data_IF_233435194087
#
_entry.id   IF_233435194087
#
_cell.length_a   1.000
_cell.length_b   1.000
_cell.length_c   1.000
_cell.angle_alpha   90.00
_cell.angle_beta   90.00
_cell.angle_gamma   90.00
#
_symmetry.space_group_name_H-M   'P 1'
#
loop_
_entity.id
_entity.type
_entity.pdbx_description
1 polymer ?
#
# COMPACT_ATOMS: atom_id res chain seq x y z
N UNK A 1 10.45 16.14 -13.98
CA UNK A 1 10.41 17.57 -13.01
C UNK A 1 10.78 17.33 -11.82
N UNK A 2 12.34 17.64 -12.04
CA UNK A 2 12.84 17.85 -10.78
C UNK A 2 12.68 18.78 -9.54
N UNK A 3 12.12 18.45 -8.76
CA UNK A 3 12.02 18.98 -7.38
C UNK A 3 13.03 19.31 -6.77
N UNK A 4 13.51 20.81 -6.79
CA UNK A 4 15.16 20.70 -5.98
C UNK A 4 14.94 20.47 -4.41
N UNK A 5 15.94 19.62 -4.14
CA UNK A 5 16.61 19.32 -2.80
C UNK A 5 16.54 20.31 -1.19
N UNK A 6 16.04 21.79 -1.64
CA UNK A 6 15.78 22.31 -0.62
C UNK A 6 14.35 22.16 -0.10
N UNK A 7 13.35 22.08 -1.54
CA UNK A 7 11.68 21.56 -1.12
C UNK A 7 11.32 20.84 -0.64
N UNK A 8 12.57 19.66 -0.26
CA UNK A 8 11.67 18.48 -0.03
C UNK A 8 11.93 18.09 1.52
N UNK A 9 12.73 19.12 2.30
CA UNK A 9 13.21 19.61 3.72
C UNK A 9 11.64 20.69 4.19
N UNK A 10 10.61 20.89 3.61
CA UNK A 10 9.76 21.37 3.96
C UNK A 10 8.53 20.84 3.81
N UNK A 11 8.24 19.36 2.69
CA UNK A 11 7.20 18.68 2.87
C UNK A 11 6.77 17.93 4.35
N UNK A 12 5.99 18.07 4.97
CA UNK A 12 5.66 17.41 6.37
C UNK A 12 4.79 16.44 5.58
N UNK A 13 5.35 15.09 6.12
CA UNK A 13 4.09 14.01 5.31
C UNK A 13 3.19 13.99 6.55
N UNK A 14 1.71 14.00 6.44
CA UNK A 14 0.46 13.86 7.32
C UNK A 14 -0.07 11.91 6.93
N UNK A 15 -0.17 11.66 8.50
CA UNK A 15 -0.96 10.34 8.83
C UNK A 15 -2.10 11.08 9.45
N UNK A 16 -3.03 10.38 8.16
CA UNK A 16 -4.73 10.63 8.80
C UNK A 16 -4.74 9.42 10.23
N UNK A 17 -5.45 10.19 10.92
CA UNK A 17 -5.86 8.48 11.55
C UNK A 17 -6.62 7.95 11.61
N UNK A 18 -7.52 8.10 10.73
CA UNK A 18 -8.52 7.10 9.89
C UNK A 18 -8.03 6.43 8.81
N UNK A 19 -8.42 5.33 8.99
CA UNK A 19 -8.06 4.18 8.47
C UNK A 19 -8.88 4.32 6.47
N UNK A 20 -8.65 4.13 5.85
CA UNK A 20 -9.45 4.01 4.72
C UNK A 20 -10.15 2.70 4.15
N UNK A 21 -11.24 2.80 4.00
CA UNK A 21 -12.59 1.90 4.19
C UNK A 21 -12.65 1.23 2.90
N UNK A 22 -12.63 2.44 1.86
CA UNK A 22 -12.71 1.59 0.42
C UNK A 22 -12.10 0.56 -0.13
N UNK A 23 -10.52 0.02 0.23
CA UNK A 23 -9.66 -0.67 -0.48
C UNK A 23 -10.28 -2.17 0.78
N UNK A 24 -10.68 -1.95 2.22
CA UNK A 24 -11.40 -3.17 2.73
C UNK A 24 -12.83 -3.57 2.37
N UNK A 25 -13.66 -2.98 1.70
CA UNK A 25 -14.42 -2.78 0.98
C UNK A 25 -14.62 -3.86 -0.39
N UNK A 26 -13.61 -3.41 -0.95
CA UNK A 26 -13.29 -3.77 -2.69
C UNK A 26 -12.79 -5.59 -2.35
N UNK A 27 -11.98 -5.53 -1.03
CA UNK A 27 -11.76 -6.83 -0.64
C UNK A 27 -12.47 -7.69 -0.17
N UNK A 28 -13.62 -7.08 0.36
CA UNK A 28 -14.58 -8.12 0.88
C UNK A 28 -15.52 -8.25 -0.60
N UNK A 29 -16.07 -7.96 -1.34
CA UNK A 29 -16.68 -7.66 -2.63
C UNK A 29 -16.12 -8.59 -3.84
N UNK A 30 -14.41 -8.77 -3.55
CA UNK A 30 -14.18 -9.49 -5.00
C UNK A 30 -14.01 -11.17 -3.29
N UNK A 31 -14.26 -10.91 -1.98
CA UNK A 31 -14.04 -12.31 -1.68
C UNK A 31 -15.56 -12.69 -2.26
N UNK A 32 -16.72 -12.24 -1.92
CA UNK A 32 -17.88 -12.36 -2.27
C UNK A 32 -18.64 -12.91 -3.61
N UNK A 33 -17.41 -11.84 -4.29
CA UNK A 33 -17.86 -12.53 -6.23
C UNK A 33 -17.05 -13.75 -5.96
N UNK A 34 -16.00 -13.70 -5.36
CA UNK A 34 -15.06 -15.65 -5.68
C UNK A 34 -15.77 -16.06 -5.30
N UNK A 35 -16.78 -16.25 -4.14
CA UNK A 35 -17.54 -17.19 -3.87
C UNK A 35 -19.02 -17.96 -4.34
N UNK A 36 -19.59 -16.89 -4.87
CA UNK A 36 -20.40 -17.05 -6.11
C UNK A 36 -19.82 -18.02 -7.08
N UNK A 37 -18.70 -17.09 -7.54
CA UNK A 37 -17.86 -18.05 -8.92
C UNK A 37 -17.63 -19.69 -8.35
N UNK A 38 -17.25 -20.32 -6.79
CA UNK A 38 -16.81 -21.02 -6.68
C UNK A 38 -18.21 -22.27 -6.26
N UNK A 39 -19.13 -21.44 -5.79
CA UNK A 39 -20.14 -22.23 -5.51
C UNK A 39 -20.62 -22.62 -6.86
N UNK A 40 -20.67 -21.84 -7.78
CA UNK A 40 -21.44 -22.51 -9.20
C UNK A 40 -20.37 -23.30 -9.60
N UNK A 41 -19.27 -23.03 -9.98
CA UNK A 41 -18.39 -24.31 -10.63
C UNK A 41 -18.38 -25.40 -9.53
N UNK A 42 -18.07 -25.18 -8.09
CA UNK A 42 -18.61 -26.68 -7.66
C UNK A 42 -19.93 -27.56 -7.51
N UNK A 43 -21.21 -26.48 -7.74
CA UNK A 43 -22.34 -27.43 -7.89
C UNK A 43 -22.31 -28.24 -9.42
N UNK A 44 -21.90 -27.18 -10.17
CA UNK A 44 -21.58 -27.93 -12.01
C UNK A 44 -20.49 -28.96 -11.79
N UNK A 45 -19.88 -29.13 -11.16
CA UNK A 45 -18.83 -30.37 -11.05
C UNK A 45 -20.03 -31.18 -9.46
N UNK A 46 -20.48 -31.13 -9.29
CA UNK A 46 -21.25 -32.32 -8.25
C UNK A 46 -20.83 -31.80 -7.08
N UNK A 47 -20.62 -30.94 -6.13
CA UNK A 47 -20.18 -30.45 -4.66
C UNK A 47 -21.05 -29.68 -4.52
N UNK A 48 -21.79 -30.09 -2.78
CA UNK A 48 -22.42 -29.88 -2.24
C UNK A 48 -22.76 -29.32 -1.15
N UNK A 49 -23.93 -28.56 -0.60
CA UNK A 49 -23.77 -27.98 0.84
C UNK A 49 -22.83 -27.68 1.36
N UNK A 50 -21.80 -27.94 2.49
CA UNK A 50 -21.32 -27.12 3.28
C UNK A 50 -19.35 -27.62 2.55
N UNK A 51 -19.12 -28.27 1.69
CA UNK A 51 -17.91 -28.81 0.77
C UNK A 51 -18.08 -27.39 -0.42
N UNK A 52 -19.13 -27.22 -0.60
CA UNK A 52 -19.10 -25.90 -1.33
C UNK A 52 -18.00 -24.89 -0.60
N UNK A 53 -18.24 -24.11 0.11
CA UNK A 53 -17.74 -23.36 1.54
C UNK A 53 -16.09 -24.08 1.72
N UNK A 54 -15.89 -25.04 1.83
CA UNK A 54 -14.29 -25.82 2.28
C UNK A 54 -13.65 -26.08 0.76
N UNK A 55 -14.76 -26.04 -0.42
CA UNK A 55 -13.58 -26.61 -1.81
C UNK A 55 -13.69 -24.77 -2.22
N UNK A 56 -14.15 -23.55 -1.42
CA UNK A 56 -14.23 -22.25 -1.89
C UNK A 56 -12.98 -21.42 -1.05
N UNK A 57 -12.92 -21.80 -0.13
CA UNK A 57 -12.08 -21.66 1.54
C UNK A 57 -10.60 -22.14 0.94
N UNK A 58 -10.23 -23.11 0.04
CA UNK A 58 -9.00 -23.76 -0.56
C UNK A 58 -8.86 -22.81 -1.44
N UNK A 59 -9.35 -22.46 -2.60
CA UNK A 59 -8.69 -22.05 -3.83
C UNK A 59 -8.84 -20.09 -3.37
N UNK A 60 -9.40 -19.68 -2.44
CA UNK A 60 -9.05 -17.84 -1.73
C UNK A 60 -7.86 -17.92 -1.15
N UNK A 61 -7.82 -19.43 0.30
CA UNK A 61 -6.74 -18.90 0.82
C UNK A 61 -4.90 -19.50 -0.39
N UNK A 62 -5.40 -20.10 -1.14
CA UNK A 62 -4.12 -20.77 -2.57
C UNK A 62 -4.28 -19.30 -3.10
N UNK A 63 -5.22 -18.59 -3.31
CA UNK A 63 -4.79 -17.27 -4.10
C UNK A 63 -4.46 -15.78 -3.24
N UNK A 64 -4.85 -16.24 -1.91
CA UNK A 64 -4.11 -15.25 -0.94
C UNK A 64 -2.74 -15.51 -0.60
N UNK A 65 -2.17 -16.34 -0.64
CA UNK A 65 -1.20 -16.99 -0.16
C UNK A 65 -0.04 -16.82 -1.46
N UNK A 66 -0.52 -17.13 -2.50
CA UNK A 66 0.12 -17.27 -3.78
C UNK A 66 0.17 -15.83 -4.33
N UNK A 67 -0.70 -14.41 -4.02
CA UNK A 67 -0.61 -13.44 -4.98
C UNK A 67 0.49 -12.42 -3.40
N UNK A 68 0.11 -13.18 -2.26
CA UNK A 68 0.99 -12.32 -0.84
C UNK A 68 2.66 -12.68 -1.56
N UNK A 69 3.09 -14.05 -1.83
CA UNK A 69 4.17 -14.59 -1.88
C UNK A 69 5.03 -14.02 -3.31
N UNK A 70 3.75 -13.65 -4.60
CA UNK A 70 4.23 -13.19 -5.68
C UNK A 70 4.22 -11.33 -5.35
N UNK A 71 3.84 -10.57 -4.25
CA UNK A 71 3.99 -9.51 -4.15
C UNK A 71 5.29 -9.28 -3.32
N UNK A 72 5.78 -10.47 -2.32
CA UNK A 72 6.87 -10.02 -1.59
C UNK A 72 8.28 -11.05 -2.70
N UNK A 73 8.24 -11.26 -3.75
CA UNK A 73 8.96 -11.99 -4.49
C UNK A 73 9.54 -11.03 -5.70
N UNK A 74 8.60 -10.47 -6.48
CA UNK A 74 8.42 -9.66 -8.04
C UNK A 74 8.61 -8.00 -7.45
N UNK A 75 7.43 -7.61 -6.36
CA UNK A 75 6.96 -6.52 -6.52
C UNK A 75 7.21 -5.45 -5.30
N UNK A 76 8.08 -6.16 -4.56
CA UNK A 76 9.35 -5.41 -3.63
C UNK A 76 10.22 -5.49 -4.28
N UNK A 77 10.75 -4.27 -4.64
CA UNK A 77 12.31 -4.21 -4.99
C UNK A 77 13.06 -3.46 -3.77
N UNK A 78 14.11 -3.93 -4.39
CA UNK A 78 15.13 -3.54 -3.29
C UNK A 78 15.71 -2.20 -3.85
N UNK A 79 15.33 -1.71 -4.73
CA UNK A 79 15.89 -0.11 -5.08
C UNK A 79 14.58 0.61 -5.59
N UNK A 80 14.30 1.75 -4.95
CA UNK A 80 13.32 2.60 -6.04
C UNK A 80 14.14 4.26 -6.45
N UNK A 81 13.58 4.54 -7.79
CA UNK A 81 13.58 5.45 -8.10
C UNK A 81 13.65 6.71 -6.85
N UNK A 82 14.21 7.85 -7.30
CA UNK A 82 13.48 9.08 -6.41
C UNK A 82 13.67 8.78 -4.78
N UNK A 83 14.69 8.16 -4.00
CA UNK A 83 14.22 7.32 -2.60
C UNK A 83 15.65 7.25 -2.73
N UNK A 84 15.97 7.57 -1.31
CA UNK A 84 17.09 6.89 -1.05
C UNK A 84 17.23 5.42 -0.37
N UNK A 85 18.59 4.71 -0.99
CA UNK A 85 18.75 3.58 -0.57
C UNK A 85 18.37 3.15 0.82
N UNK A 86 19.20 3.93 1.77
CA UNK A 86 18.95 3.74 2.97
C UNK A 86 17.28 3.01 3.72
N UNK A 87 16.76 4.25 3.15
CA UNK A 87 15.56 4.65 3.48
C UNK A 87 14.58 3.24 2.81
N UNK A 88 14.77 2.96 1.31
CA UNK A 88 14.56 1.54 0.81
C UNK A 88 14.76 0.60 1.44
N UNK A 89 16.07 0.11 2.10
CA UNK A 89 16.20 -0.85 3.16
C UNK A 89 15.52 -0.63 4.40
N UNK A 90 15.32 0.03 4.68
CA UNK A 90 14.70 -0.05 6.18
C UNK A 90 13.03 -0.41 6.16
N UNK A 91 12.42 0.37 5.24
CA UNK A 91 11.47 0.33 4.74
C UNK A 91 11.01 -1.28 4.30
N UNK A 92 11.76 -1.64 3.36
CA UNK A 92 11.89 -3.58 3.09
C UNK A 92 12.27 -4.42 4.02
N UNK A 93 13.00 -3.95 5.15
CA UNK A 93 13.08 -4.47 6.37
C UNK A 93 12.50 -4.85 7.43
N UNK A 94 11.36 -3.85 7.47
CA UNK A 94 9.72 -3.58 7.83
C UNK A 94 9.05 -4.29 7.59
N UNK A 95 8.88 -4.29 6.35
CA UNK A 95 8.13 -4.70 4.95
C UNK A 95 7.75 -6.67 5.67
N UNK A 96 9.49 -6.94 5.06
CA UNK A 96 9.33 -8.69 5.24
C UNK A 96 9.06 -8.92 7.05
N UNK A 97 9.45 -8.33 7.69
CA UNK A 97 9.07 -9.00 9.22
C UNK A 97 8.06 -8.84 9.41
N UNK A 98 6.97 -7.68 9.09
CA UNK A 98 5.61 -8.01 8.73
C UNK A 98 5.14 -8.90 8.09
N UNK A 99 5.51 -9.32 7.20
CA UNK A 99 4.97 -10.00 6.01
C UNK A 99 5.10 -11.44 6.54
N UNK A 100 6.36 -11.69 7.51
CA UNK A 100 6.78 -12.89 8.18
C UNK A 100 5.43 -13.25 8.80
N UNK A 101 5.29 -12.17 10.16
CA UNK A 101 3.64 -12.53 10.64
C UNK A 101 3.01 -12.56 10.22
N UNK A 102 2.67 -12.09 9.08
CA UNK A 102 1.26 -12.57 8.22
C UNK A 102 1.10 -13.67 7.51
N UNK A 103 2.51 -14.16 7.48
CA UNK A 103 2.59 -15.50 6.56
C UNK A 103 2.24 -16.68 7.82
N UNK A 104 2.42 -16.46 9.04
CA UNK A 104 1.88 -17.52 10.06
C UNK A 104 0.41 -17.57 10.26
N UNK A 105 0.14 -16.53 10.15
CA UNK A 105 -2.05 -16.69 9.96
C UNK A 105 -2.49 -16.95 8.71
N UNK A 106 -1.65 -16.56 7.47
CA UNK A 106 -2.02 -17.40 6.39
C UNK A 106 -1.49 -19.00 6.33
N UNK A 107 -0.55 -19.60 6.71
CA UNK A 107 -0.29 -20.77 6.68
C UNK A 107 -1.61 -21.58 7.86
N UNK A 108 -1.74 -21.19 9.10
CA UNK A 108 -3.37 -21.20 9.30
C UNK A 108 -4.32 -21.89 8.66
N UNK A 109 -4.51 -20.23 7.79
CA UNK A 109 -5.75 -20.57 6.51
C UNK A 109 -5.13 -21.81 5.73
N UNK A 110 -4.41 -22.06 5.30
CA UNK A 110 -3.95 -22.54 4.34
C UNK A 110 -3.53 -23.98 4.70
N UNK A 111 -3.15 -24.64 6.15
CA UNK A 111 -3.57 -25.85 6.41
C UNK A 111 -4.97 -26.15 6.68
N UNK A 112 -6.50 -25.45 7.42
CA UNK A 112 -7.59 -25.94 7.11
C UNK A 112 -7.93 -25.84 5.80
N UNK A 113 -7.32 -25.37 4.53
CA UNK A 113 -7.51 -25.32 2.90
C UNK A 113 -7.00 -26.66 2.18
N UNK A 114 -6.26 -27.09 3.14
CA UNK A 114 -5.84 -28.80 2.42
C UNK A 114 -7.00 -29.40 2.70
N UNK A 115 -8.33 -29.65 3.51
CA UNK A 115 -9.36 -29.89 3.44
C UNK A 115 -10.27 -30.16 2.16
N UNK A 116 -10.01 -29.03 1.25
CA UNK A 116 -10.46 -28.49 -0.09
C UNK A 116 -10.66 -29.93 -0.77
N UNK A 117 -9.34 -30.07 -1.14
CA UNK A 117 -9.46 -31.55 -2.58
C UNK A 117 -10.42 -32.74 -1.84
N UNK A 118 -10.31 -32.53 -0.54
CA UNK A 118 -11.67 -33.95 0.14
C UNK A 118 -13.18 -33.33 0.06
N UNK A 119 -13.15 -32.34 0.14
CA UNK A 119 -14.67 -31.65 -0.02
C UNK A 119 -14.86 -31.41 -1.47
N UNK A 120 -14.23 -31.42 -2.44
CA UNK A 120 -14.38 -31.54 -3.85
C UNK A 120 -14.64 -33.41 -4.20
N UNK A 121 -16.01 -33.80 -4.06
CA UNK A 121 -16.03 -34.85 -4.77
C UNK A 121 -15.85 -35.39 -5.98
N UNK A 122 -15.73 -34.86 -7.06
CA UNK A 122 -14.95 -34.98 -8.19
C UNK A 122 -14.21 -35.76 -8.47
N UNK A 123 -13.26 -35.40 -6.98
CA UNK A 123 -11.78 -35.87 -7.38
C UNK A 123 -11.67 -37.12 -6.45
N UNK A 124 -13.05 -37.56 -6.21
CA UNK A 124 -12.82 -38.84 -5.78
C UNK A 124 -12.38 -39.83 -6.84
N UNK A 125 -12.38 -40.29 -8.05
CA UNK A 125 -11.88 -40.70 -8.95
C UNK A 125 -10.59 -40.29 -9.04
N UNK A 126 -10.12 -39.58 -8.52
CA UNK A 126 -8.66 -39.06 -8.79
C UNK A 126 -7.62 -39.10 -8.08
N UNK A 127 -7.55 -40.34 -6.78
CA UNK A 127 -6.98 -40.30 -5.38
C UNK A 127 -5.41 -39.63 -5.04
N UNK A 128 -4.68 -39.68 -6.34
CA UNK A 128 -3.77 -39.29 -6.46
C UNK A 128 -3.48 -37.41 -6.62
N UNK A 129 -4.50 -37.14 -7.30
CA UNK A 129 -4.34 -35.63 -7.29
C UNK A 129 -4.86 -34.97 -6.31
N UNK A 130 -6.06 -35.45 -5.50
CA UNK A 130 -6.50 -35.24 -4.45
C UNK A 130 -5.29 -35.21 -3.10
N UNK A 131 -4.68 -36.30 -3.09
CA UNK A 131 -3.60 -36.16 -2.06
C UNK A 131 -2.61 -35.10 -2.09
N UNK A 132 -1.94 -35.12 -3.52
CA UNK A 132 -1.04 -34.19 -4.09
C UNK A 132 -1.63 -32.58 -4.27
N UNK A 133 -2.82 -32.39 -4.05
CA UNK A 133 -3.12 -30.93 -4.08
C UNK A 133 -3.18 -30.96 -2.09
N UNK A 134 -3.75 -31.65 -1.32
CA UNK A 134 -3.66 -31.84 0.06
C UNK A 134 -2.16 -31.29 0.56
N UNK A 135 -1.67 -31.99 0.18
CA UNK A 135 0.06 -32.35 0.92
C UNK A 135 0.95 -30.84 0.32
N UNK A 136 0.56 -30.58 -0.88
CA UNK A 136 1.27 -29.39 -1.17
C UNK A 136 0.93 -28.05 -0.45
N UNK A 137 -0.77 -28.39 -0.28
CA UNK A 137 -1.32 -26.62 0.54
C UNK A 137 -0.53 -27.00 2.05
N UNK A 138 -0.54 -28.34 2.51
CA UNK A 138 0.56 -28.26 3.54
C UNK A 138 2.00 -27.59 3.66
N UNK A 139 2.20 -28.24 2.53
CA UNK A 139 4.35 -27.90 2.12
C UNK A 139 4.25 -26.24 2.30
N UNK A 140 2.75 -25.72 1.49
CA UNK A 140 2.71 -24.57 1.36
C UNK A 140 2.72 -23.85 3.10
N UNK A 141 2.06 -24.28 3.55
CA UNK A 141 1.84 -23.72 4.98
C UNK A 141 2.73 -24.13 5.54
N UNK A 142 3.68 -24.84 5.81
CA UNK A 142 5.00 -24.91 6.26
C UNK A 142 6.37 -24.00 5.71
N UNK A 143 6.20 -23.53 4.90
CA UNK A 143 6.82 -22.71 3.95
C UNK A 143 6.26 -21.16 4.19
N UNK A 144 5.18 -20.75 4.58
CA UNK A 144 4.70 -19.86 5.36
C UNK A 144 5.05 -19.57 6.40
N UNK A 145 5.19 -20.57 7.52
CA UNK A 145 5.41 -20.46 8.70
C UNK A 145 7.12 -20.39 8.79
N UNK A 146 7.70 -21.33 8.49
CA UNK A 146 9.28 -21.15 8.30
C UNK A 146 10.26 -20.33 8.08
N UNK A 147 9.82 -19.24 7.07
CA UNK A 147 10.47 -18.40 7.00
C UNK A 147 9.71 -17.60 5.58
N UNK A 148 8.98 -17.22 4.90
CA UNK A 148 8.90 -16.40 3.83
C UNK A 148 10.17 -14.54 3.74
N UNK A 149 10.89 -15.03 4.92
CA UNK A 149 11.59 -13.60 5.09
C UNK A 149 12.61 -14.09 3.95
N UNK A 150 13.08 -15.62 3.97
CA UNK A 150 14.09 -16.16 3.33
C UNK A 150 13.71 -16.14 1.81
N UNK A 151 14.60 -16.12 0.78
CA UNK A 151 14.07 -15.58 -0.19
C UNK A 151 13.80 -16.88 -1.02
N UNK A 152 14.83 -18.29 -0.52
CA UNK A 152 14.76 -19.49 -1.42
C UNK A 152 13.09 -20.26 -0.87
N UNK A 153 13.22 -19.89 0.07
CA UNK A 153 12.02 -20.78 0.91
C UNK A 153 10.73 -19.84 0.29
N UNK A 154 10.50 -18.88 -0.08
CA UNK A 154 9.35 -17.93 -0.61
C UNK A 154 9.58 -18.45 -2.13
N UNK A 155 10.66 -18.53 -2.50
CA UNK A 155 10.57 -19.07 -4.05
C UNK A 155 9.78 -20.72 -3.81
N UNK A 156 10.35 -21.53 -3.32
CA UNK A 156 9.41 -22.79 -2.68
C UNK A 156 8.15 -22.46 -2.83
N UNK A 157 7.94 -21.29 -1.96
CA UNK A 157 5.84 -21.71 -1.72
C UNK A 157 5.64 -21.11 -2.59
N UNK A 158 6.30 -19.71 -3.64
CA UNK A 158 5.98 -19.78 -4.96
C UNK A 158 5.36 -20.81 -5.56
N UNK A 159 6.54 -21.66 -5.97
CA UNK A 159 6.16 -22.97 -6.74
C UNK A 159 5.28 -24.08 -6.33
N UNK A 160 5.10 -23.91 -5.16
CA UNK A 160 3.91 -24.77 -4.51
C UNK A 160 2.81 -24.12 -5.04
N UNK A 161 2.56 -22.71 -4.19
CA UNK A 161 1.41 -22.16 -5.01
C UNK A 161 1.20 -22.07 -6.35
N UNK A 162 2.24 -22.26 -7.90
CA UNK A 162 1.59 -22.29 -8.76
C UNK A 162 1.08 -23.50 -9.00
N UNK A 163 2.03 -24.93 -8.41
CA UNK A 163 1.15 -26.32 -8.36
C UNK A 163 0.09 -26.67 -8.16
N UNK A 164 -0.56 -25.78 -7.12
CA UNK A 164 -1.90 -25.64 -6.70
C UNK A 164 -2.71 -24.97 -7.91
N UNK A 165 -2.60 -23.71 -8.26
CA UNK A 165 -2.89 -23.35 -9.35
C UNK A 165 -3.54 -24.21 -10.63
N UNK A 166 -2.25 -24.77 -11.19
CA UNK A 166 -2.50 -25.28 -12.11
C UNK A 166 -2.87 -27.04 -11.75
N UNK A 167 -2.78 -27.25 -10.54
CA UNK A 167 -3.81 -28.72 -10.42
C UNK A 167 -4.96 -28.40 -9.85
N UNK A 168 -5.87 -27.22 -9.63
CA UNK A 168 -7.04 -26.79 -9.25
C UNK A 168 -7.64 -26.38 -10.89
N UNK A 169 -6.89 -25.70 -11.88
CA UNK A 169 -7.00 -25.52 -12.82
C UNK A 169 -7.62 -27.39 -14.22
N UNK A 170 -6.72 -27.91 -13.70
CA UNK A 170 -6.81 -29.49 -14.07
C UNK A 170 -7.84 -30.21 -13.84
N UNK A 171 -7.63 -29.97 -12.23
CA UNK A 171 -8.87 -30.45 -11.79
C UNK A 171 -10.28 -29.99 -11.94
N UNK A 172 -10.44 -28.54 -12.37
CA UNK A 172 -12.02 -28.22 -12.78
C UNK A 172 -12.71 -27.92 -14.21
N UNK A 173 -11.37 -28.02 -15.25
CA UNK A 173 -11.19 -27.71 -16.84
C UNK A 173 -10.75 -28.73 -17.37
N UNK A 174 -9.72 -29.66 -16.76
CA UNK A 174 -9.28 -30.40 -17.34
C UNK A 174 -8.04 -29.58 -18.39
N UNK A 175 -7.45 -30.34 -19.13
CA UNK A 175 -6.13 -30.12 -20.28
C UNK A 175 -7.14 -29.17 -21.65
N UNK A 176 -6.22 -28.50 -22.62
CA UNK A 176 -6.41 -27.71 -23.01
C UNK A 176 -7.03 -26.15 -22.71
N UNK A 177 -7.60 -25.50 -23.97
CA UNK A 177 -8.19 -24.24 -24.14
C UNK A 177 -9.14 -24.11 -22.60
N UNK A 178 -9.83 -24.98 -22.17
CA UNK A 178 -10.74 -24.70 -21.07
C UNK A 178 -9.86 -24.67 -19.90
N UNK A 179 -9.01 -25.42 -19.42
CA UNK A 179 -7.99 -25.50 -18.77
C UNK A 179 -6.99 -24.37 -18.44
N UNK A 180 -6.67 -23.82 -19.62
CA UNK A 180 -5.82 -22.69 -19.75
C UNK A 180 -6.66 -21.44 -19.11
N UNK A 181 -7.51 -21.00 -19.71
CA UNK A 181 -8.78 -20.37 -19.31
C UNK A 181 -8.89 -20.04 -17.71
N UNK A 182 -8.53 -21.32 -16.99
CA UNK A 182 -9.14 -21.72 -15.88
C UNK A 182 -7.68 -21.51 -15.01
N UNK A 183 -6.76 -21.55 -15.70
CA UNK A 183 -5.47 -21.18 -15.01
C UNK A 183 -5.03 -19.78 -15.03
N UNK A 184 -5.27 -18.88 -16.14
CA UNK A 184 -5.30 -17.62 -16.55
C UNK A 184 -5.97 -16.59 -15.47
N UNK A 185 -7.53 -17.02 -15.18
CA UNK A 185 -8.72 -16.55 -14.11
C UNK A 185 -8.16 -16.97 -12.75
N UNK A 186 -7.47 -18.00 -12.54
CA UNK A 186 -6.96 -18.28 -10.72
C UNK A 186 -5.93 -17.66 -11.04
N UNK A 187 -4.81 -17.30 -11.73
CA UNK A 187 -3.73 -16.38 -11.54
C UNK A 187 -3.95 -15.20 -11.20
N UNK A 188 -4.97 -14.74 -12.74
CA UNK A 188 -5.47 -12.95 -12.09
C UNK A 188 -6.30 -12.78 -10.72
N UNK A 189 -6.91 -13.64 -10.54
CA UNK A 189 -7.34 -13.52 -9.35
C UNK A 189 -6.85 -13.50 -7.85
N UNK A 190 -5.47 -14.67 -8.43
CA UNK A 190 -4.31 -14.49 -6.96
C UNK A 190 -3.69 -13.27 -6.94
N UNK A 191 -3.19 -12.86 -8.18
CA UNK A 191 -2.30 -11.73 -8.17
C UNK A 191 -3.07 -10.54 -7.60
N UNK A 192 -4.48 -10.41 -7.81
CA UNK A 192 -4.95 -8.98 -7.12
C UNK A 192 -5.67 -9.14 -5.98
N UNK A 193 -5.96 -10.75 -5.47
CA UNK A 193 -6.10 -10.68 -4.23
C UNK A 193 -4.91 -10.66 -3.09
N UNK A 194 -3.98 -11.68 -3.18
CA UNK A 194 -2.96 -11.09 -2.73
C UNK A 194 -2.34 -9.99 -2.34
N UNK A 195 -2.52 -9.22 -3.81
CA UNK A 195 -1.82 -7.84 -4.21
C UNK A 195 -2.68 -6.60 -3.04
N UNK A 196 -3.98 -7.15 -3.03
CA UNK A 196 -4.69 -6.45 -1.74
C UNK A 196 -4.86 -6.73 -0.99
N UNK A 197 -3.94 -7.81 -0.60
CA UNK A 197 -3.62 -8.29 1.36
C UNK A 197 -2.33 -7.48 1.56
N UNK A 198 -1.50 -7.29 0.50
CA UNK A 198 -0.06 -7.03 0.78
C UNK A 198 0.07 -5.88 0.67
N UNK A 199 -0.82 -5.05 0.53
CA UNK A 199 -0.82 -3.54 -0.02
C UNK A 199 -1.87 -3.02 1.41
N UNK A 200 -3.44 -3.80 2.11
CA UNK A 200 -3.60 -3.83 3.24
C UNK A 200 -2.44 -3.67 4.31
N UNK A 201 -2.33 -5.24 4.35
CA UNK A 201 -1.91 -5.98 5.35
C UNK A 201 -0.21 -5.50 5.65
N UNK A 202 0.35 -5.26 4.95
CA UNK A 202 2.08 -5.05 5.05
C UNK A 202 2.57 -3.61 4.48
N UNK A 203 1.78 -3.12 3.30
CA UNK A 203 2.62 -1.80 2.63
C UNK A 203 1.98 -0.31 3.49
N UNK A 204 0.34 -0.73 3.89
CA UNK A 204 0.16 0.50 4.66
C UNK A 204 0.92 0.60 6.07
N UNK A 205 0.59 -0.26 6.80
CA UNK A 205 1.05 0.09 8.02
C UNK A 205 2.76 -0.22 8.30
N UNK A 206 3.38 -0.10 7.38
CA UNK A 206 4.93 -0.20 7.71
C UNK A 206 5.03 1.51 6.94
N UNK A 207 3.68 1.87 5.97
CA UNK A 207 4.25 3.36 5.82
C UNK A 207 3.69 4.33 7.24
N UNK A 208 3.30 3.72 7.98
CA UNK A 208 2.54 4.66 8.80
C UNK A 208 3.87 5.01 9.84
N UNK A 209 4.24 3.69 10.10
CA UNK A 209 5.63 3.72 11.03
C UNK A 209 7.20 4.19 10.64
N UNK A 210 7.18 4.30 9.23
CA UNK A 210 7.67 5.40 8.68
C UNK A 210 7.21 6.60 8.33
N UNK A 211 6.69 7.24 8.34
CA UNK A 211 6.12 8.92 8.01
C UNK A 211 6.78 9.47 7.43
N UNK A 212 8.08 9.30 6.56
CA UNK A 212 9.00 10.19 5.90
C UNK A 212 9.04 10.46 4.53
N UNK A 213 8.88 11.26 3.78
CA UNK A 213 9.37 11.20 2.39
C UNK A 213 9.79 10.29 2.02
N UNK A 214 10.81 9.69 1.94
CA UNK A 214 11.47 8.53 1.10
C UNK A 214 10.45 6.97 1.18
N UNK A 215 10.20 6.81 2.42
CA UNK A 215 8.82 6.15 2.56
C UNK A 215 7.82 6.28 1.93
N UNK A 216 6.84 7.52 1.46
CA UNK A 216 6.11 8.02 0.93
C UNK A 216 6.13 7.94 -0.60
N UNK A 217 7.05 8.26 -1.49
CA UNK A 217 7.87 7.98 -2.67
C UNK A 217 7.90 5.88 -2.57
N UNK A 218 8.65 5.46 -1.56
CA UNK A 218 8.81 4.17 -1.84
C UNK A 218 7.28 3.19 -2.08
N UNK A 219 6.12 3.54 -1.05
CA UNK A 219 4.86 3.14 -1.18
C UNK A 219 3.89 3.96 -2.21
N UNK A 220 4.10 4.66 -3.09
CA UNK A 220 3.53 5.76 -3.78
C UNK A 220 3.89 4.50 -4.85
N UNK A 221 5.51 3.74 -5.24
CA UNK A 221 5.99 3.23 -6.12
C UNK A 221 5.19 1.53 -6.29
N UNK A 222 5.25 1.41 -4.57
CA UNK A 222 4.28 -0.17 -4.65
C UNK A 222 2.86 0.07 -4.96
N UNK A 223 2.20 1.07 -5.17
CA UNK A 223 0.75 1.17 -4.95
C UNK A 223 0.79 1.13 -6.69
N UNK A 224 1.32 2.32 -7.21
CA UNK A 224 1.12 2.21 -8.75
C UNK A 224 1.12 0.84 -9.73
N UNK A 225 2.30 0.09 -8.86
CA UNK A 225 2.55 -1.19 -9.17
C UNK A 225 1.73 -1.88 -9.31
N UNK A 226 0.51 -1.89 -7.72
CA UNK A 226 -0.34 -2.46 -7.56
C UNK A 226 -2.10 -2.28 -8.31
N UNK A 227 -1.83 -0.67 -9.07
CA UNK A 227 -2.85 -0.36 -9.71
C UNK A 227 -2.58 -0.94 -11.17
N UNK A 228 -0.96 -1.25 -11.75
CA UNK A 228 -1.03 -1.71 -13.42
C UNK A 228 -1.17 -3.27 -13.07
N UNK A 229 -1.41 -3.94 -11.98
CA UNK A 229 -1.34 -5.40 -11.90
C UNK A 229 -3.34 -5.46 -11.81
N UNK A 230 -3.89 -4.67 -11.30
CA UNK A 230 -5.35 -4.85 -11.66
C UNK A 230 -5.71 -4.28 -12.45
N UNK A 231 -5.47 -3.52 -13.71
CA UNK A 231 -5.63 -2.69 -14.70
C UNK A 231 -5.27 -3.87 -15.64
N UNK A 232 -4.52 -5.14 -15.75
CA UNK A 232 -4.42 -6.37 -16.12
C UNK A 232 -5.21 -7.34 -15.63
N UNK A 233 -5.51 -7.95 -14.21
CA UNK A 233 -5.84 -8.93 -13.75
C UNK A 233 -7.63 -8.34 -13.89
N UNK A 234 -8.35 -7.30 -13.77
CA UNK A 234 -9.64 -7.48 -13.86
C UNK A 234 -9.92 -7.56 -15.38
N UNK A 235 -9.44 -7.13 -16.15
CA UNK A 235 -9.99 -7.42 -17.37
C UNK A 235 -9.79 -8.65 -17.89
N UNK A 236 -8.87 -9.30 -17.41
CA UNK A 236 -8.67 -11.31 -17.43
C UNK A 236 -9.52 -11.80 -16.90
N UNK A 237 -10.00 -11.70 -15.75
CA UNK A 237 -10.94 -12.07 -14.30
C UNK A 237 -12.42 -12.11 -15.62
N UNK A 238 -12.58 -10.67 -16.02
CA UNK A 238 -13.57 -10.64 -16.65
C UNK A 238 -13.93 -11.80 -18.13
N UNK A 239 -12.84 -10.92 -18.87
CA UNK A 239 -12.78 -12.09 -19.89
C UNK A 239 -12.75 -13.62 -20.23
N UNK A 240 -12.23 -14.06 -19.03
CA UNK A 240 -11.84 -15.85 -18.58
C UNK A 240 -13.61 -15.90 -18.31
N UNK A 241 -13.83 -14.92 -17.56
CA UNK A 241 -14.76 -15.63 -16.86
C UNK A 241 -16.29 -15.25 -17.66
N UNK A 242 -16.21 -14.65 -18.47
CA UNK A 242 -17.37 -14.60 -19.43
C UNK A 242 -17.01 -15.26 -20.76
N UNK A 243 -15.74 -16.00 -21.32
CA UNK A 243 -15.70 -17.34 -21.75
C UNK A 243 -15.88 -18.43 -20.95
N UNK A 244 -15.93 -18.75 -19.96
CA UNK A 244 -16.48 -20.11 -19.45
C UNK A 244 -17.75 -19.97 -18.72
N UNK A 245 -18.26 -18.65 -18.27
CA UNK A 245 -20.13 -18.68 -18.71
C UNK A 245 -20.64 -18.79 -20.33
N UNK A 246 -19.94 -18.36 -21.50
CA UNK A 246 -20.26 -18.83 -22.77
C UNK A 246 -20.99 -20.36 -22.61
N UNK A 247 -20.40 -20.80 -22.25
CA UNK A 247 -21.07 -22.37 -22.09
C UNK A 247 -22.36 -22.51 -21.72
N UNK A 248 -22.96 -21.68 -20.99
CA UNK A 248 -24.10 -21.72 -20.63
C UNK A 248 -25.43 -20.56 -21.57
N UNK A 249 -24.87 -19.83 -22.66
CA UNK A 249 -25.43 -19.26 -23.57
C UNK A 249 -26.97 -19.59 -24.28
N UNK A 250 -26.92 -20.45 -24.17
CA UNK A 250 -28.32 -21.69 -24.92
C UNK A 250 -29.21 -21.78 -23.91
N UNK A 251 -29.11 -21.60 -22.78
CA UNK A 251 -29.74 -21.97 -21.49
C UNK A 251 -31.53 -21.00 -21.95
N UNK A 252 -32.58 -21.02 -21.27
CA UNK A 252 -33.93 -20.34 -21.66
C UNK A 252 -33.71 -19.33 -20.19
N UNK A 253 -34.38 -18.19 -20.18
CA UNK A 253 -34.33 -17.33 -19.18
C UNK A 253 -34.77 -17.26 -17.99
N UNK A 254 -35.50 -18.31 -18.03
CA UNK A 254 -35.49 -18.43 -16.54
C UNK A 254 -34.79 -19.58 -15.77
N UNK A 255 -33.66 -19.91 -16.62
CA UNK A 255 -32.62 -20.87 -15.82
C UNK A 255 -31.94 -19.46 -14.97
N UNK A 256 -31.23 -18.46 -15.98
CA UNK A 256 -30.77 -17.14 -15.27
C UNK A 256 -31.20 -16.84 -13.84
N UNK A 257 -32.69 -17.01 -13.64
CA UNK A 257 -33.22 -16.45 -12.20
C UNK A 257 -33.23 -17.64 -11.49
N UNK A 258 -32.73 -18.60 -11.47
CA UNK A 258 -32.96 -19.69 -10.35
C UNK A 258 -31.65 -20.26 -10.43
N UNK A 259 -31.55 -20.89 -9.16
CA UNK A 259 -30.10 -21.45 -8.52
C UNK A 259 -29.98 -22.62 -9.04
N UNK A 260 -28.72 -23.07 -9.75
CA UNK A 260 -27.12 -22.08 -9.94
C UNK A 260 -27.31 -21.02 -10.34
N UNK A 261 -27.79 -21.07 -11.91
CA UNK A 261 -27.62 -19.83 -12.76
C UNK A 261 -27.88 -18.36 -12.16
N UNK A 262 -28.37 -17.65 -10.95
CA UNK A 262 -28.52 -16.41 -10.91
C UNK A 262 -27.27 -16.37 -10.36
N UNK A 263 -26.11 -16.65 -10.01
CA UNK A 263 -24.67 -16.68 -9.17
C UNK A 263 -24.51 -15.83 -10.17
N UNK A 264 -24.09 -16.22 -11.60
CA UNK A 264 -23.39 -15.41 -12.51
C UNK A 264 -24.01 -14.13 -13.16
N UNK A 265 -25.24 -13.66 -12.73
CA UNK A 265 -25.50 -11.92 -13.08
C UNK A 265 -25.39 -11.74 -11.58
N UNK A 266 -25.72 -12.33 -10.54
CA UNK A 266 -25.00 -11.50 -9.18
C UNK A 266 -23.63 -11.19 -9.16
N UNK A 267 -22.82 -12.24 -9.58
CA UNK A 267 -21.46 -12.17 -9.66
C UNK A 267 -20.83 -10.79 -10.68
N UNK A 268 -21.29 -10.98 -11.90
CA UNK A 268 -21.38 -9.59 -12.70
C UNK A 268 -21.42 -8.31 -12.30
N UNK A 269 -22.62 -8.51 -11.34
CA UNK A 269 -23.44 -7.05 -10.70
C UNK A 269 -22.08 -6.12 -9.63
N UNK A 270 -21.64 -7.33 -8.84
CA UNK A 270 -20.10 -7.15 -7.66
C UNK A 270 -19.29 -6.95 -8.43
N UNK A 271 -18.92 -7.77 -9.72
CA UNK A 271 -17.51 -7.07 -10.36
C UNK A 271 -18.14 -5.39 -10.79
N UNK A 272 -19.15 -5.05 -11.75
CA UNK A 272 -19.54 -3.84 -12.20
C UNK A 272 -18.99 -2.73 -10.90
N UNK A 273 -20.17 -2.83 -9.35
CA UNK A 273 -19.69 -2.52 -8.04
C UNK A 273 -18.09 -2.43 -7.79
N UNK A 274 -17.41 -3.56 -8.15
CA UNK A 274 -15.81 -3.23 -7.85
C UNK A 274 -15.20 -2.29 -8.76
N UNK A 275 -15.56 -2.25 -10.33
CA UNK A 275 -15.40 -1.34 -11.42
C UNK A 275 -15.27 0.19 -11.04
N UNK A 276 -16.40 0.50 -10.58
CA UNK A 276 -17.05 1.70 -9.67
C UNK A 276 -16.31 2.02 -8.62
N UNK A 277 -16.04 1.20 -7.71
CA UNK A 277 -14.97 1.44 -6.81
C UNK A 277 -13.16 1.60 -6.84
N UNK A 278 -13.25 0.84 -7.89
CA UNK A 278 -11.75 1.06 -8.29
C UNK A 278 -11.34 2.66 -8.96
N UNK A 279 -12.56 3.12 -9.75
CA UNK A 279 -12.48 4.20 -10.74
C UNK A 279 -12.09 5.11 -9.55
N UNK A 280 -13.43 5.13 -9.16
CA UNK A 280 -13.52 6.45 -7.82
C UNK A 280 -12.74 6.31 -6.80
N UNK A 281 -11.67 5.24 -6.29
CA UNK A 281 -11.09 5.74 -5.54
C UNK A 281 -9.65 6.28 -5.63
N UNK A 282 -9.09 6.50 -6.92
CA UNK A 282 -8.03 7.50 -7.11
C UNK A 282 -8.68 8.54 -6.72
N UNK A 283 -10.48 9.31 -7.10
CA UNK A 283 -10.35 10.63 -7.18
C UNK A 283 -10.50 11.09 -6.11
N UNK A 284 -10.95 10.19 -5.70
CA UNK A 284 -11.48 10.69 -3.43
C UNK A 284 -10.33 10.33 -3.07
N UNK A 285 -8.93 10.03 -2.97
CA UNK A 285 -8.05 10.05 -2.38
C UNK A 285 -7.99 8.71 -1.09
N UNK A 286 -8.97 8.26 -1.21
CA UNK A 286 -9.07 7.23 -0.06
C UNK A 286 -8.32 6.02 0.08
N UNK A 287 -7.78 5.97 -0.41
CA UNK A 287 -6.68 4.82 -0.95
C UNK A 287 -5.57 4.40 0.17
N UNK A 288 -5.10 5.42 0.89
CA UNK A 288 -3.92 5.18 1.93
C UNK A 288 -4.15 6.35 2.93
N UNK A 289 -3.96 6.11 4.17
CA UNK A 289 -4.06 6.72 5.53
C UNK A 289 -3.06 7.84 5.29
N UNK A 290 -1.44 8.00 4.71
CA UNK A 290 -0.29 8.46 4.39
C UNK A 290 -0.80 9.53 3.25
N UNK A 291 -0.60 11.49 3.65
CA UNK A 291 -0.49 11.99 2.40
C UNK A 291 0.45 11.99 1.65
N UNK A 292 0.08 12.05 0.10
CA UNK A 292 1.24 12.00 -0.73
C UNK A 292 1.41 10.47 -1.26
N UNK A 293 1.17 9.31 -0.89
CA UNK A 293 1.06 8.27 -1.35
C UNK A 293 0.06 8.33 -3.03
N UNK A 294 -0.87 8.83 -2.39
CA UNK A 294 -2.00 8.48 -3.83
C UNK A 294 -1.95 9.91 -4.98
N UNK A 295 -1.39 10.82 -4.65
CA UNK A 295 -1.02 12.22 -5.37
C UNK A 295 -0.09 12.70 -4.88
N UNK A 296 1.29 12.98 -5.69
CA UNK A 296 2.72 14.05 -4.75
C UNK A 296 2.13 15.47 -3.98
N UNK A 297 0.94 15.83 -5.13
CA UNK A 297 1.12 17.03 -4.91
C UNK A 297 0.29 17.62 -3.53
N UNK A 298 -0.71 16.45 -2.81
CA UNK A 298 -0.92 16.70 -2.00
C UNK A 298 0.11 16.99 -0.47
N UNK A 299 1.56 16.45 -0.53
CA UNK A 299 2.26 16.99 0.27
C UNK A 299 2.64 18.58 0.06
N UNK A 300 2.26 19.21 -1.35
CA UNK A 300 2.38 20.69 -1.57
C UNK A 300 1.42 21.39 -0.74
N UNK A 301 0.09 20.90 -0.60
CA UNK A 301 -1.00 21.67 0.15
C UNK A 301 -0.49 21.47 1.44
N UNK A 302 -0.17 20.45 1.92
CA UNK A 302 0.19 20.55 3.79
C UNK A 302 1.32 20.78 4.15
N UNK A 303 2.18 21.86 2.87
CA UNK A 303 3.26 22.78 3.20
C UNK A 303 2.77 23.70 4.14
N UNK A 304 2.65 24.44 5.35
CA UNK A 304 2.15 25.62 5.98
C UNK A 304 2.49 26.34 5.26
N UNK A 305 1.99 27.72 4.59
CA UNK A 305 2.21 28.52 3.94
C UNK A 305 3.67 29.44 4.61
N UNK A 306 4.90 29.23 3.57
CA UNK A 306 5.92 30.08 4.07
C UNK A 306 5.75 31.56 3.97
N UNK A 307 5.52 31.53 5.50
CA UNK A 307 6.05 33.14 5.35
C UNK A 307 6.93 33.72 5.18
N UNK A 308 6.73 34.57 4.16
CA UNK A 308 7.63 35.46 3.24
C UNK A 308 9.27 35.21 3.30
N UNK A 309 10.22 34.54 3.29
CA UNK A 309 11.40 34.48 3.77
C UNK A 309 11.78 35.84 4.33
N UNK A 310 12.84 35.49 6.03
CA UNK A 310 12.58 36.37 6.52
C UNK A 310 13.81 37.66 5.89
N UNK A 311 13.48 38.63 6.24
CA UNK A 311 14.64 40.02 5.31
C UNK A 311 15.81 39.61 7.00
N UNK A 312 17.22 39.06 6.01
CA UNK A 312 18.61 38.81 6.89
C UNK A 312 19.14 40.08 6.84
N UNK A 313 19.20 39.59 8.77
CA UNK A 313 20.38 40.86 9.35
C UNK A 313 21.90 39.88 9.67
N UNK A 314 23.06 39.93 8.94
CA UNK A 314 23.96 39.14 9.30
C UNK A 314 24.49 39.99 10.29
N UNK A 315 25.30 40.19 11.36
CA UNK A 315 25.82 40.64 12.60
C UNK A 315 26.74 39.49 12.70
N UNK A 316 27.43 38.41 12.30
CA UNK A 316 28.46 37.89 12.68
C UNK A 316 29.84 38.32 12.83
N UNK A 317 29.88 39.44 12.09
CA UNK A 317 31.08 40.30 12.20
C UNK A 317 31.02 41.22 12.96
N UNK A 318 29.92 42.02 13.95
CA UNK A 318 29.63 42.98 14.20
C UNK A 318 29.44 43.02 15.78
N UNK A 319 30.03 44.27 16.42
CA UNK A 319 29.57 44.08 18.07
C UNK A 319 28.13 44.37 18.23
N UNK A 320 27.97 43.70 19.44
CA UNK A 320 26.79 43.48 20.13
C UNK A 320 25.66 44.86 19.91
N UNK A 321 26.57 45.68 20.29
CA UNK A 321 25.73 47.52 20.05
C UNK A 321 25.05 47.95 18.00
N UNK A 322 26.17 47.69 17.57
CA UNK A 322 26.03 47.70 16.58
C UNK A 322 24.85 47.31 15.81
N UNK A 323 25.08 45.94 16.29
CA UNK A 323 24.23 44.26 15.59
C UNK A 323 22.72 45.14 15.77
N UNK A 324 22.26 45.72 17.09
CA UNK A 324 21.04 45.93 17.25
C UNK A 324 20.52 46.70 16.28
N UNK A 325 21.40 48.19 16.24
CA UNK A 325 21.05 49.18 15.25
C UNK A 325 20.88 49.02 14.33
N UNK A 326 21.83 47.94 13.54
CA UNK A 326 21.31 47.49 12.19
C UNK A 326 19.75 46.46 12.45
N UNK A 327 19.67 45.73 13.57
CA UNK A 327 18.52 45.06 13.49
C UNK A 327 17.02 46.16 13.40
N UNK A 328 17.09 46.95 14.52
CA UNK A 328 16.31 48.29 14.24
C UNK A 328 15.65 48.59 13.17
N UNK A 329 17.08 49.51 12.53
CA UNK A 329 17.06 49.82 11.22
C UNK A 329 16.01 48.78 10.05
N UNK A 330 16.57 47.59 10.36
CA UNK A 330 15.99 46.70 9.02
C UNK A 330 14.67 46.77 9.44
N UNK A 331 14.14 46.19 10.77
CA UNK A 331 12.83 45.62 11.18
C UNK A 331 11.80 46.77 11.26
N UNK A 332 12.35 47.82 10.81
CA UNK A 332 11.42 49.34 10.36
C UNK A 332 11.11 48.80 8.99
N UNK A 333 11.79 48.46 8.15
CA UNK A 333 11.59 48.10 6.64
C UNK A 333 10.96 47.00 6.41
N UNK A 334 10.57 46.04 7.89
CA UNK A 334 9.69 44.64 7.52
C UNK A 334 8.00 44.88 7.49
N UNK A 335 7.43 44.32 6.78
CA UNK A 335 6.11 44.38 6.58
C UNK A 335 5.21 44.00 8.29
N UNK A 336 4.10 44.75 8.33
CA UNK A 336 3.32 44.45 9.24
C UNK A 336 3.41 42.61 8.81
N UNK A 337 3.48 41.55 10.26
CA UNK A 337 3.47 40.28 10.25
C UNK A 337 4.67 39.57 9.51
N UNK A 338 5.49 40.34 9.20
CA UNK A 338 6.46 39.36 8.45
C UNK A 338 7.75 39.72 9.55
N UNK A 339 8.39 38.70 9.18
CA UNK A 339 9.81 37.97 10.12
C UNK A 339 11.27 38.91 9.50
N UNK A 340 11.78 38.60 10.95
CA UNK A 340 13.61 39.25 10.14
C UNK A 340 14.30 38.13 11.00
N UNK A 341 15.34 37.91 10.37
CA UNK A 341 16.66 36.67 10.45
C UNK A 341 17.44 37.77 10.95
N UNK A 342 17.86 37.29 12.37
CA UNK A 342 19.22 38.27 12.56
C UNK A 342 20.40 37.09 12.99
N UNK A 343 21.56 37.04 12.48
CA UNK A 343 22.46 36.51 12.81
C UNK A 343 23.45 36.81 14.11
N UNK A 344 24.11 36.09 14.51
CA UNK A 344 24.89 37.03 15.68
C UNK A 344 26.01 35.70 16.30
N UNK A 345 27.20 36.38 16.15
CA UNK A 345 28.08 35.62 17.30
C UNK A 345 28.29 36.29 18.73
N UNK A 346 28.10 37.56 18.99
CA UNK A 346 28.33 38.00 20.20
C UNK A 346 27.31 36.87 21.23
N UNK A 347 28.07 37.26 22.08
CA UNK A 347 27.74 35.87 23.45
C UNK A 347 26.55 36.66 24.37
N UNK A 348 26.28 38.11 24.18
CA UNK A 348 25.47 38.56 24.76
C UNK A 348 24.31 39.08 24.20
N UNK A 349 24.34 38.36 22.89
CA UNK A 349 23.09 38.32 21.56
C UNK A 349 22.37 37.59 22.02
N UNK A 350 21.44 36.62 22.76
CA UNK A 350 20.53 35.95 23.32
C UNK A 350 19.83 37.05 24.50
N UNK A 351 20.55 37.54 24.98
CA UNK A 351 19.67 38.31 26.20
C UNK A 351 19.34 39.69 25.41
N UNK A 352 20.50 40.62 24.87
CA UNK A 352 20.20 41.58 24.61
C UNK A 352 18.77 41.78 23.29
N UNK A 353 19.25 40.96 22.38
CA UNK A 353 18.28 41.25 21.21
C UNK A 353 16.61 40.55 21.76
N UNK A 354 16.42 39.75 22.60
CA UNK A 354 15.15 39.23 23.56
C UNK A 354 14.49 40.21 23.64
N UNK A 355 15.63 41.15 24.93
CA UNK A 355 15.08 42.65 25.54
C UNK A 355 14.84 43.35 24.74
N UNK A 356 15.29 43.85 23.59
CA UNK A 356 15.29 44.60 22.26
C UNK A 356 13.89 44.47 21.79
N UNK A 357 13.32 42.92 21.51
CA UNK A 357 12.36 42.40 20.62
C UNK A 357 10.91 42.72 21.86
N UNK A 358 10.93 42.36 23.05
CA UNK A 358 10.04 42.73 23.72
C UNK A 358 9.70 44.07 24.32
N UNK A 359 11.18 45.07 24.53
CA UNK A 359 10.78 46.60 24.47
C UNK A 359 10.06 47.46 22.89
N UNK A 360 10.21 46.81 21.72
CA UNK A 360 9.57 47.38 21.11
C UNK A 360 7.87 46.39 20.44
N UNK A 361 7.70 45.56 21.20
CA UNK A 361 6.55 44.60 21.01
C UNK A 361 6.87 43.81 20.07
N UNK A 362 7.93 43.30 19.50
CA UNK A 362 8.07 42.85 18.26
C UNK A 362 8.02 41.22 19.45
N UNK A 363 7.57 40.14 18.23
CA UNK A 363 7.45 38.91 18.95
C UNK A 363 9.07 38.04 18.30
N UNK A 364 9.59 37.50 19.36
CA UNK A 364 10.92 36.48 18.94
C UNK A 364 9.96 34.90 18.48
N UNK A 365 9.94 34.52 17.31
CA UNK A 365 9.59 32.92 16.89
C UNK A 365 10.54 31.80 17.34
N UNK A 366 11.69 32.19 17.31
CA UNK A 366 12.73 31.12 17.70
C UNK A 366 14.28 31.59 17.73
N UNK A 367 14.52 30.95 18.14
CA UNK A 367 16.57 31.04 18.63
C UNK A 367 17.05 29.68 18.68
N UNK A 368 17.84 29.66 17.78
CA UNK A 368 18.71 28.78 17.55
C UNK A 368 20.38 29.28 17.18
N UNK A 369 21.15 27.56 17.30
CA UNK A 369 23.00 27.93 17.53
C UNK A 369 22.90 27.57 15.93
N UNK A 370 23.55 27.82 14.89
CA UNK A 370 23.70 27.56 13.84
C UNK A 370 25.55 27.38 13.58
N UNK A 371 25.49 26.95 13.06
CA UNK A 371 27.41 26.27 12.18
C UNK A 371 28.16 25.59 12.98
N UNK A 372 29.51 25.07 12.83
CA UNK A 372 30.41 24.49 13.27
C UNK A 372 31.62 24.86 14.13
N UNK A 373 31.97 24.79 15.08
CA UNK A 373 33.13 24.72 16.43
C UNK A 373 34.23 25.27 15.82
N UNK A 374 34.82 26.69 15.33
CA UNK A 374 34.36 27.70 16.89
C UNK A 374 33.63 29.11 15.72
N UNK A 375 33.37 28.82 14.68
CA UNK A 375 32.34 29.32 14.14
C UNK A 375 30.88 29.35 14.27
N UNK A 376 30.77 29.03 15.82
CA UNK A 376 29.13 28.87 15.82
C UNK A 376 28.66 30.11 16.02
N UNK A 377 27.08 30.33 16.29
CA UNK A 377 26.88 31.68 15.93
C UNK A 377 25.23 31.45 16.28
N UNK A 378 24.57 32.36 16.72
CA UNK A 378 23.02 32.11 16.90
C UNK A 378 22.15 32.79 15.65
N UNK A 379 20.48 32.08 15.58
CA UNK A 379 19.92 32.31 14.76
C UNK A 379 18.97 33.18 14.99
N UNK A 380 18.28 34.50 15.36
CA UNK A 380 17.00 34.60 15.65
C UNK A 380 16.21 34.82 14.60
N UNK A 381 14.95 34.62 14.74
CA UNK A 381 13.47 35.12 13.80
C UNK A 381 12.80 35.95 15.11
N UNK A 382 12.67 36.91 14.81
CA UNK A 382 11.48 37.93 14.90
C UNK A 382 10.63 38.74 14.26
N UNK A 383 9.12 38.63 14.92
CA UNK A 383 8.42 38.76 13.46
C UNK A 383 7.97 40.33 14.57
N UNK A 384 7.58 41.13 12.96
CA UNK A 384 6.58 42.13 13.44
C UNK A 384 5.37 41.84 12.97
N UNK A 385 4.58 42.81 14.92
CA UNK A 385 3.43 42.71 14.68
C UNK A 385 2.24 42.80 13.75
N UNK A 386 1.25 42.40 13.20
CA UNK A 386 0.13 42.74 12.87
C UNK A 386 -0.83 44.01 13.32
N UNK A 387 -0.52 45.21 13.33
CA UNK A 387 -1.67 46.06 13.51
C UNK A 387 -2.74 45.53 13.31
#
# INVERSE_FOLDING_TARGET
>A
MTVSVSRATQLRVVVREETPILPRIAFVLISVASIAGAVFTGTDLGVHGAFLIVRWFALWVTALAGGFLAWRLFYLRATEADAQPDAVSRYNTAAISRAAWLGRFLAIGTVLGSAGPWAATYLADRPALRVALSVDALLLAIALTVGIARRSVAFAAAAACAGQLVGWAYADAGLGVDGVVRLAHLTAFTLWLGGALWNIAVAMPVGRQHATMDAVIVQAHQLDRFRWVVRVALPTIIGTGLVMAGAYRTLPMSWWSRYPGVLIPIKVAIIVALVVVFITCPLFRQCSPVKGVCAIEDLSESAEPQPAAPRLVDNRRVPCAIGLIRADEAMRTVPPGAALEIRSRDVYAPIEIRLWAERHGYRMESLRRAGIWPRRYHVFIVRRPEE
#
